data_IF_908103385096
#
_entry.id   IF_908103385096
#
_cell.length_a   1.000
_cell.length_b   1.000
_cell.length_c   1.000
_cell.angle_alpha   90.00
_cell.angle_beta   90.00
_cell.angle_gamma   90.00
#
_symmetry.space_group_name_H-M   'P 1'
#
loop_
_entity.id
_entity.type
_entity.pdbx_description
1 polymer ?
#
# COMPACT_ATOMS: atom_id res chain seq x y z
N UNK A 1 3.14 18.74 -0.21
CA UNK A 1 3.32 18.23 -2.05
C UNK A 1 4.19 17.34 -2.32
N UNK A 2 4.11 15.92 -2.78
CA UNK A 2 5.23 15.45 -3.04
C UNK A 2 5.83 15.89 -4.34
N UNK A 3 7.03 16.00 -4.41
CA UNK A 3 7.59 16.83 -5.06
C UNK A 3 8.63 15.51 -6.02
N UNK A 4 8.79 15.09 -7.04
CA UNK A 4 9.29 14.35 -8.04
C UNK A 4 10.40 14.45 -8.59
N UNK A 5 11.27 13.50 -8.30
CA UNK A 5 13.02 13.63 -8.68
C UNK A 5 13.01 13.11 -9.99
N UNK A 6 13.05 13.75 -11.28
CA UNK A 6 13.81 13.52 -12.48
C UNK A 6 14.19 11.45 -12.86
N UNK A 7 14.13 10.45 -12.47
CA UNK A 7 13.45 9.51 -12.32
C UNK A 7 12.61 8.43 -13.26
N UNK A 8 11.60 8.77 -13.11
CA UNK A 8 9.97 8.98 -13.61
C UNK A 8 9.32 9.93 -14.16
N UNK A 9 9.11 10.59 -14.96
CA UNK A 9 8.29 11.64 -15.71
C UNK A 9 7.06 11.58 -14.97
N UNK A 10 6.51 12.86 -14.50
CA UNK A 10 5.26 12.56 -13.97
C UNK A 10 3.91 12.15 -14.61
N UNK A 11 3.02 11.99 -14.37
CA UNK A 11 1.86 11.64 -15.48
C UNK A 11 1.33 12.60 -16.15
N UNK A 12 1.26 12.35 -17.53
CA UNK A 12 1.34 13.77 -18.12
C UNK A 12 -0.47 14.31 -17.25
N UNK A 13 -0.34 15.53 -17.81
CA UNK A 13 -1.81 16.31 -17.13
C UNK A 13 -3.13 15.47 -18.72
N UNK A 14 -3.82 14.83 -18.07
CA UNK A 14 -4.80 14.70 -19.29
C UNK A 14 -5.30 15.97 -20.17
N UNK A 15 -6.02 17.10 -19.59
CA UNK A 15 -6.01 18.65 -19.71
C UNK A 15 -5.45 19.66 -19.25
N UNK A 16 -5.36 20.57 -19.01
CA UNK A 16 -5.27 21.67 -18.45
C UNK A 16 -6.34 22.51 -17.94
N UNK A 17 -6.45 22.81 -16.58
CA UNK A 17 -5.17 22.64 -15.83
C UNK A 17 -5.17 21.76 -14.54
N UNK A 18 -4.19 20.79 -14.35
CA UNK A 18 -4.16 19.78 -13.49
C UNK A 18 -5.25 18.82 -13.53
N UNK A 19 -6.05 18.47 -14.99
CA UNK A 19 -6.92 17.41 -15.06
C UNK A 19 -6.40 16.36 -15.05
N UNK A 20 -6.81 15.41 -14.24
CA UNK A 20 -5.97 13.81 -14.23
C UNK A 20 -6.54 12.25 -14.40
N UNK A 21 -7.67 12.87 -15.80
CA UNK A 21 -8.67 12.31 -16.23
C UNK A 21 -8.12 10.71 -17.03
N UNK A 22 -8.09 9.83 -16.88
CA UNK A 22 -7.57 8.83 -17.55
C UNK A 22 -8.58 7.75 -17.90
N UNK A 23 -8.48 7.18 -19.03
CA UNK A 23 -9.11 6.09 -19.34
C UNK A 23 -9.05 4.92 -19.05
N UNK A 24 -9.31 3.96 -17.84
CA UNK A 24 -8.96 2.53 -17.41
C UNK A 24 -9.42 1.61 -18.32
N UNK A 25 -7.91 1.20 -19.28
CA UNK A 25 -7.96 0.63 -20.34
C UNK A 25 -6.94 -1.02 -19.05
N UNK A 26 -7.75 -2.20 -19.23
CA UNK A 26 -7.19 -3.44 -18.47
C UNK A 26 -5.64 -3.73 -19.48
N UNK A 27 -5.91 -3.22 -20.77
CA UNK A 27 -4.67 -3.11 -22.18
C UNK A 27 -3.72 -2.60 -21.85
N UNK A 28 -3.62 -1.46 -21.39
CA UNK A 28 -3.32 -0.21 -21.59
C UNK A 28 -3.01 0.54 -20.15
N UNK A 29 -2.27 -0.19 -19.21
CA UNK A 29 -2.90 0.68 -17.76
C UNK A 29 -1.95 1.56 -17.28
N UNK A 30 -0.83 2.23 -17.95
CA UNK A 30 0.52 2.56 -17.53
C UNK A 30 -0.15 4.54 -16.90
N UNK A 31 -0.58 5.26 -17.57
CA UNK A 31 -1.43 6.33 -17.19
C UNK A 31 -2.16 6.60 -15.70
N UNK A 32 -3.30 5.49 -16.21
CA UNK A 32 -4.21 5.26 -15.05
C UNK A 32 -3.58 4.85 -13.07
N UNK A 33 -2.77 3.95 -13.24
CA UNK A 33 -2.27 3.05 -12.74
C UNK A 33 -1.59 4.29 -11.84
N UNK A 34 -0.58 4.73 -12.35
CA UNK A 34 0.22 5.81 -11.51
C UNK A 34 -0.62 6.93 -11.12
N UNK A 35 -1.87 7.59 -11.46
CA UNK A 35 -2.74 8.80 -11.08
C UNK A 35 -3.06 7.87 -9.71
N UNK A 36 -3.78 6.61 -10.17
CA UNK A 36 -3.99 5.90 -8.86
C UNK A 36 -3.80 5.96 -7.56
N UNK A 37 -2.49 5.57 -7.94
CA UNK A 37 -1.10 5.44 -6.69
C UNK A 37 -0.65 6.61 -6.00
N UNK A 38 -0.77 7.50 -6.54
CA UNK A 38 -0.65 9.14 -6.15
C UNK A 38 -1.75 9.57 -5.24
N UNK A 39 -2.75 9.51 -6.17
CA UNK A 39 -3.68 9.48 -5.00
C UNK A 39 -3.60 9.21 -3.53
N UNK A 40 -3.67 7.42 -3.63
CA UNK A 40 -4.32 6.58 -2.81
C UNK A 40 -3.05 6.80 -1.65
N UNK A 41 -2.15 6.90 -1.91
CA UNK A 41 -0.90 7.29 -1.04
C UNK A 41 -0.84 8.90 -0.36
N UNK A 42 -1.28 10.03 -1.38
CA UNK A 42 -1.51 11.14 -0.71
C UNK A 42 -2.26 10.89 0.26
N UNK A 43 -3.83 10.15 -0.23
CA UNK A 43 -4.85 9.71 0.74
C UNK A 43 -4.43 9.04 2.53
N UNK A 44 -3.50 8.35 2.30
CA UNK A 44 -2.79 7.53 3.54
C UNK A 44 -2.04 8.78 4.13
N UNK A 45 -0.53 9.43 3.65
CA UNK A 45 -0.45 10.46 4.12
C UNK A 45 -1.45 11.26 5.14
N UNK A 46 -2.03 11.90 4.69
CA UNK A 46 -2.86 13.04 5.36
C UNK A 46 -4.29 11.94 6.36
N UNK A 47 -4.38 11.14 6.17
CA UNK A 47 -4.99 10.24 6.86
C UNK A 47 -3.97 9.85 8.33
N UNK A 48 -2.43 9.36 8.00
CA UNK A 48 -2.12 9.29 9.07
C UNK A 48 -1.66 10.05 9.96
N UNK A 49 -1.39 11.41 8.98
CA UNK A 49 -1.15 12.76 9.42
C UNK A 49 -2.23 12.91 10.53
N UNK A 50 -3.41 12.58 10.20
CA UNK A 50 -4.48 13.04 10.95
C UNK A 50 -4.35 12.01 12.81
N UNK A 51 -3.40 10.73 12.38
CA UNK A 51 -3.46 9.65 13.51
C UNK A 51 -1.83 10.16 14.17
N UNK A 52 -1.13 11.11 13.91
CA UNK A 52 0.00 11.72 14.17
C UNK A 52 1.48 11.41 13.51
N UNK A 53 0.87 10.95 12.55
CA UNK A 53 2.30 10.76 12.02
C UNK A 53 2.96 11.92 11.14
N UNK A 54 3.52 13.12 12.32
CA UNK A 54 3.66 14.05 11.54
C UNK A 54 5.39 14.24 10.71
N UNK A 55 5.71 15.12 11.17
CA UNK A 55 6.81 15.83 10.65
C UNK A 55 7.95 15.47 11.14
N UNK A 56 7.56 15.63 12.89
CA UNK A 56 8.12 15.13 13.94
C UNK A 56 8.27 13.75 14.24
N UNK A 57 7.52 13.07 14.01
CA UNK A 57 7.41 11.67 13.70
C UNK A 57 8.07 10.95 12.59
N UNK A 58 8.60 12.04 11.63
CA UNK A 58 9.75 11.17 10.42
C UNK A 58 8.69 10.94 9.58
N UNK A 59 7.39 11.38 8.91
CA UNK A 59 6.29 11.35 8.04
C UNK A 59 7.67 11.69 6.53
N UNK A 60 7.21 11.22 5.76
CA UNK A 60 7.92 11.20 4.26
C UNK A 60 6.71 12.52 3.50
N UNK A 61 7.70 14.26 3.70
CA UNK A 61 7.77 14.74 2.94
C UNK A 61 8.50 15.51 2.51
N UNK A 62 8.55 16.27 1.51
CA UNK A 62 9.25 17.29 0.53
C UNK A 62 9.45 18.75 1.68
N UNK A 63 8.87 19.02 1.91
CA UNK A 63 8.60 20.40 2.94
C UNK A 63 8.13 19.94 3.98
N UNK A 64 8.85 20.05 5.33
CA UNK A 64 8.17 20.40 6.91
C UNK A 64 7.59 21.52 7.33
N UNK A 65 7.93 22.61 6.56
CA UNK A 65 7.76 23.83 7.01
C UNK A 65 8.23 24.02 8.40
N UNK A 66 8.85 24.15 8.64
CA UNK A 66 9.20 24.28 10.28
C UNK A 66 8.89 23.24 11.27
N UNK A 67 8.15 22.18 11.22
CA UNK A 67 7.53 21.31 11.94
C UNK A 67 8.12 20.12 12.53
N UNK A 68 10.13 20.33 12.67
CA UNK A 68 10.90 19.43 12.85
C UNK A 68 11.15 18.67 11.66
N UNK A 69 11.28 17.11 11.75
CA UNK A 69 11.86 16.38 11.24
C UNK A 69 13.09 16.38 10.35
N UNK A 70 13.27 15.70 9.62
CA UNK A 70 14.10 15.69 8.20
C UNK A 70 13.14 15.76 7.02
N UNK A 71 13.81 16.48 6.05
CA UNK A 71 12.95 16.70 4.79
C UNK A 71 13.58 16.32 3.59
N UNK A 72 12.67 16.35 2.37
CA UNK A 72 13.11 15.83 1.32
C UNK A 72 13.15 14.39 1.42
N UNK A 73 11.96 13.73 2.04
CA UNK A 73 11.85 12.28 1.94
C UNK A 73 10.91 11.76 1.60
N UNK A 74 9.97 12.74 0.53
CA UNK A 74 8.41 12.36 -0.24
C UNK A 74 8.38 10.50 -0.51
N UNK A 75 7.53 9.83 -0.41
CA UNK A 75 7.49 8.76 -0.95
C UNK A 75 7.42 8.55 -2.56
N UNK A 76 8.68 7.81 -3.14
CA UNK A 76 8.54 8.17 -4.42
C UNK A 76 7.88 6.90 -5.20
N UNK A 77 6.76 7.06 -6.04
CA UNK A 77 6.09 5.80 -6.25
C UNK A 77 6.30 5.85 -7.76
N UNK A 78 7.04 4.20 -8.17
CA UNK A 78 7.40 3.60 -9.14
C UNK A 78 6.68 2.64 -9.34
N UNK A 79 5.46 3.15 -10.88
CA UNK A 79 4.64 2.43 -11.30
C UNK A 79 5.21 1.14 -12.02
N UNK A 80 4.77 -0.12 -12.00
CA UNK A 80 4.34 -1.50 -12.58
C UNK A 80 5.37 -1.22 -13.83
N UNK A 81 6.43 -1.30 -14.04
CA UNK A 81 7.42 -1.90 -15.16
C UNK A 81 7.36 -2.94 -15.30
N UNK A 82 6.71 -3.90 -16.60
CA UNK A 82 6.77 -4.87 -17.42
C UNK A 82 8.13 -4.55 -18.44
N UNK A 83 9.43 -4.57 -17.63
CA UNK A 83 11.18 -4.70 -18.15
C UNK A 83 11.27 -6.11 -18.05
N UNK A 84 12.53 -6.62 -19.01
CA UNK A 84 13.01 -7.48 -19.59
C UNK A 84 13.04 -9.02 -18.00
N UNK A 85 13.51 -8.07 -17.06
CA UNK A 85 13.66 -8.86 -15.95
C UNK A 85 11.89 -8.87 -14.81
N UNK A 86 11.11 -8.46 -15.86
CA UNK A 86 9.88 -8.48 -14.86
C UNK A 86 9.75 -9.30 -13.21
N UNK A 87 10.00 -9.04 -12.17
CA UNK A 87 9.23 -9.62 -11.05
C UNK A 87 7.39 -9.35 -11.05
N UNK A 88 7.02 -10.44 -10.48
CA UNK A 88 5.54 -10.56 -10.74
C UNK A 88 5.34 -10.97 -9.73
N UNK A 89 3.87 -10.43 -9.13
CA UNK A 89 2.88 -10.85 -8.37
C UNK A 89 3.48 -10.32 -6.67
N UNK A 90 4.26 -9.10 -6.81
CA UNK A 90 4.59 -8.74 -5.96
C UNK A 90 5.02 -7.14 -5.64
N UNK A 91 4.58 -6.34 -4.09
CA UNK A 91 4.83 -5.52 -4.16
C UNK A 91 5.83 -4.82 -3.13
N UNK A 92 6.64 -4.09 -3.00
CA UNK A 92 7.95 -3.48 -2.07
C UNK A 92 8.05 -2.15 -1.53
N UNK A 93 8.27 -2.15 -0.66
CA UNK A 93 8.15 -0.42 -0.07
C UNK A 93 9.91 -0.48 0.59
N UNK A 94 10.95 0.42 -0.06
CA UNK A 94 12.17 0.73 0.84
C UNK A 94 11.96 1.62 1.75
N UNK A 95 12.21 1.06 2.62
CA UNK A 95 12.08 2.55 4.29
C UNK A 95 13.25 2.87 4.53
N UNK A 96 13.68 3.63 4.43
CA UNK A 96 15.22 4.40 4.91
C UNK A 96 14.91 5.29 6.15
N UNK A 97 15.75 5.59 6.51
CA UNK A 97 15.59 6.33 7.63
C UNK A 97 15.14 8.02 7.66
N UNK A 98 15.04 9.08 8.17
CA UNK A 98 14.43 10.52 7.91
C UNK A 98 15.36 10.98 7.23
N UNK A 99 14.63 11.86 6.39
CA UNK A 99 15.16 12.68 5.60
C UNK A 99 16.08 11.97 4.38
N UNK A 100 15.31 11.02 3.74
CA UNK A 100 16.01 9.46 2.53
C UNK A 100 14.52 9.70 2.01
N UNK A 101 14.65 9.57 0.92
CA UNK A 101 13.17 9.40 -0.08
C UNK A 101 12.61 7.50 0.18
N UNK A 102 11.60 7.56 0.76
CA UNK A 102 10.77 6.11 0.26
C UNK A 102 10.62 5.50 -0.79
N UNK A 103 11.03 4.76 -1.12
CA UNK A 103 10.16 4.03 -2.53
C UNK A 103 9.06 2.85 -2.25
N UNK A 104 8.15 3.57 -3.02
CA UNK A 104 7.13 1.94 -3.05
C UNK A 104 7.27 1.91 -4.23
N UNK A 105 7.23 0.27 -4.56
CA UNK A 105 7.57 -0.38 -5.86
C UNK A 105 6.03 -1.51 -5.85
N UNK A 106 5.68 -1.36 -7.35
CA UNK A 106 4.49 -2.18 -7.26
C UNK A 106 4.58 -2.77 -8.28
N UNK A 107 4.21 -4.41 -8.59
CA UNK A 107 4.58 -5.47 -9.60
C UNK A 107 3.44 -5.73 -10.22
N UNK A 108 3.22 -6.05 -11.34
CA UNK A 108 2.17 -6.36 -12.44
C UNK A 108 1.93 -7.84 -11.52
N UNK A 109 0.66 -8.64 -12.03
CA UNK A 109 0.04 -9.78 -11.10
C UNK A 109 -0.63 -10.61 -12.84
N UNK A 110 0.01 -11.90 -13.05
CA UNK A 110 0.28 -12.97 -13.56
C UNK A 110 -0.67 -14.05 -13.41
N UNK A 111 -1.14 -13.83 -12.28
CA UNK A 111 -2.10 -15.15 -11.78
C UNK A 111 -3.71 -15.15 -12.45
N UNK A 112 -4.16 -13.92 -13.30
CA UNK A 112 -5.43 -14.26 -14.25
C UNK A 112 -4.66 -14.35 -15.62
N UNK A 113 -5.78 -14.43 -16.53
CA UNK A 113 -5.84 -14.45 -18.09
C UNK A 113 -5.15 -13.24 -18.21
N UNK A 114 -6.11 -12.14 -18.02
CA UNK A 114 -4.90 -10.89 -18.39
C UNK A 114 -4.25 -10.25 -16.96
N UNK A 115 -2.99 -9.94 -17.40
CA UNK A 115 -2.62 -9.11 -16.40
C UNK A 115 -2.93 -8.11 -15.78
N UNK A 116 -2.94 -8.08 -14.09
CA UNK A 116 -3.65 -7.27 -13.50
C UNK A 116 -2.61 -6.31 -13.36
N UNK A 117 -3.10 -4.70 -13.35
CA UNK A 117 -2.21 -4.01 -11.94
C UNK A 117 -2.77 -3.87 -11.03
N UNK A 118 -1.94 -4.33 -9.96
CA UNK A 118 -2.18 -4.08 -8.05
C UNK A 118 -2.58 -2.54 -7.90
N UNK A 119 -2.72 -1.41 -8.59
CA UNK A 119 -3.06 -0.36 -8.32
C UNK A 119 -4.42 -0.20 -8.37
N UNK A 120 -5.08 -1.45 -8.87
CA UNK A 120 -6.46 -1.01 -8.86
C UNK A 120 -7.29 -2.15 -8.31
N UNK A 121 -6.95 -2.96 -7.75
CA UNK A 121 -7.46 -3.99 -6.57
C UNK A 121 -8.28 -3.45 -6.06
N UNK A 122 -9.62 -4.15 -5.40
CA UNK A 122 -10.65 -4.18 -5.01
C UNK A 122 -10.90 -3.29 -3.76
N UNK A 123 -9.35 -3.61 -2.72
CA UNK A 123 -9.36 -2.77 -1.90
C UNK A 123 -8.12 -1.69 -1.54
N UNK A 124 -7.32 -1.60 -2.74
CA UNK A 124 -6.05 -1.42 -2.69
C UNK A 124 -4.98 -1.90 -1.64
N UNK A 125 -5.26 -3.66 -1.45
CA UNK A 125 -4.80 -3.67 -0.09
C UNK A 125 -3.24 -3.60 -0.52
N UNK A 126 -2.72 -4.04 -1.66
CA UNK A 126 -1.24 -3.72 -1.28
C UNK A 126 -0.29 -2.75 -1.56
N UNK A 127 -1.12 -2.06 -1.79
CA UNK A 127 -0.83 0.06 -2.23
C UNK A 127 -0.64 0.66 -0.25
N UNK A 128 -1.47 -0.04 0.21
CA UNK A 128 -1.79 0.12 1.90
C UNK A 128 -1.20 -0.72 2.89
N UNK A 129 -1.23 -1.74 2.68
CA UNK A 129 -0.04 -2.62 3.02
C UNK A 129 1.41 -1.75 3.18
N UNK A 130 1.98 -1.77 1.46
CA UNK A 130 3.05 -1.54 1.34
C UNK A 130 3.54 0.06 2.13
N UNK A 131 2.22 0.90 1.98
CA UNK A 131 2.35 2.37 2.94
C UNK A 131 2.67 2.25 3.96
N UNK A 132 1.91 1.23 4.65
CA UNK A 132 1.83 1.17 6.26
C UNK A 132 3.19 0.57 6.57
N UNK A 133 3.84 -0.14 5.75
CA UNK A 133 4.84 -0.84 6.12
C UNK A 133 5.74 0.47 6.15
N UNK A 134 6.05 1.42 5.53
CA UNK A 134 6.51 2.71 5.69
C UNK A 134 6.48 3.54 6.76
N UNK A 135 4.91 3.99 7.23
CA UNK A 135 4.44 4.65 8.51
C UNK A 135 5.30 3.38 9.81
N UNK A 136 5.33 2.17 9.50
CA UNK A 136 5.68 1.40 10.92
C UNK A 136 6.84 1.51 11.12
N UNK A 137 7.67 1.09 10.00
CA UNK A 137 9.54 1.64 10.00
C UNK A 137 9.91 2.51 9.98
N UNK A 138 9.56 3.86 10.30
CA UNK A 138 9.53 5.25 10.72
C UNK A 138 9.62 5.12 11.80
N UNK A 139 8.29 4.72 12.63
CA UNK A 139 8.16 4.71 14.05
C UNK A 139 8.70 3.77 14.79
N UNK A 140 8.94 2.76 14.41
CA UNK A 140 9.07 1.65 15.35
C UNK A 140 10.61 1.19 15.19
N UNK A 141 11.64 2.03 14.40
CA UNK A 141 12.79 1.80 13.93
C UNK A 141 13.01 0.54 13.39
N UNK A 142 12.57 -0.32 12.47
CA UNK A 142 12.65 -1.42 12.16
C UNK A 142 11.72 -1.97 10.92
N UNK A 143 11.96 -3.14 10.31
CA UNK A 143 11.41 -3.64 9.60
C UNK A 143 9.97 -3.79 10.19
N UNK A 144 8.95 -3.30 10.68
CA UNK A 144 7.37 -3.64 11.40
C UNK A 144 6.47 -3.64 10.14
N UNK A 145 5.90 -5.11 9.47
CA UNK A 145 4.99 -5.59 8.33
C UNK A 145 3.84 -5.78 9.03
N UNK A 146 3.71 -4.52 9.89
CA UNK A 146 2.26 -4.77 10.81
C UNK A 146 1.23 -3.98 10.35
N UNK A 147 0.09 -3.79 9.41
CA UNK A 147 -1.46 -3.67 9.74
C UNK A 147 -2.17 -3.90 8.64
N UNK A 148 -3.03 -5.10 8.63
CA UNK A 148 -4.09 -5.07 7.60
C UNK A 148 -5.17 -3.67 8.03
N UNK A 149 -5.46 -2.14 7.54
CA UNK A 149 -6.00 -1.34 8.05
C UNK A 149 -7.57 -2.06 7.89
N UNK A 150 -8.05 -2.06 9.27
CA UNK A 150 -9.70 -1.94 8.68
C UNK A 150 -10.22 -0.77 7.96
N UNK A 151 -10.79 -1.02 7.22
CA UNK A 151 -11.47 0.24 6.86
C UNK A 151 -12.30 1.18 7.97
N UNK A 152 -11.76 2.39 8.48
CA UNK A 152 -12.37 3.18 9.73
C UNK A 152 -12.68 4.14 9.06
N UNK A 153 -13.98 4.19 7.62
CA UNK A 153 -14.04 5.61 7.51
C UNK A 153 -15.12 5.20 5.77
N UNK A 154 -15.95 4.27 6.06
CA UNK A 154 -17.24 4.44 5.15
C UNK A 154 -18.31 4.30 6.18
N UNK A 155 -19.24 5.79 6.41
CA UNK A 155 -20.24 5.43 6.81
C UNK A 155 -21.17 4.97 5.86
N UNK A 156 -21.63 3.70 6.36
CA UNK A 156 -22.72 3.01 6.19
C UNK A 156 -22.79 1.66 6.45
N UNK A 157 -23.40 1.39 7.45
CA UNK A 157 -23.16 0.24 8.27
C UNK A 157 -23.14 -1.09 7.48
N UNK A 158 -21.64 -1.30 7.25
CA UNK A 158 -21.25 -3.11 6.35
C UNK A 158 -20.81 -3.41 7.71
N UNK A 159 -21.64 -4.31 8.23
CA UNK A 159 -21.11 -5.20 9.59
C UNK A 159 -19.82 -5.47 10.10
N UNK A 160 -19.86 -5.53 10.94
CA UNK A 160 -18.40 -6.20 11.89
C UNK A 160 -18.54 -7.50 11.68
N UNK A 161 -19.15 -8.04 10.73
CA UNK A 161 -19.46 -9.69 10.44
C UNK A 161 -19.25 -10.47 9.29
N UNK A 162 -19.12 -9.57 8.22
CA UNK A 162 -18.29 -9.42 6.77
C UNK A 162 -17.16 -10.53 7.05
N UNK A 163 -16.48 -11.64 6.23
CA UNK A 163 -15.51 -12.24 6.37
C UNK A 163 -14.62 -11.08 4.95
N UNK A 164 -13.19 -10.65 5.20
CA UNK A 164 -12.76 -10.24 4.14
C UNK A 164 -11.56 -11.03 3.65
N UNK A 165 -11.80 -11.45 1.95
CA UNK A 165 -10.89 -11.70 1.18
C UNK A 165 -10.15 -10.66 0.77
N UNK A 166 -8.66 -10.70 0.92
CA UNK A 166 -7.44 -10.19 0.51
C UNK A 166 -7.26 -10.40 -1.10
N UNK A 167 -7.01 -9.71 -1.84
CA UNK A 167 -6.06 -9.69 -2.85
C UNK A 167 -6.51 -10.55 -4.54
N UNK A 168 -7.96 -10.73 -4.50
CA UNK A 168 -9.01 -11.66 -4.83
C UNK A 168 -8.98 -10.78 -6.80
N UNK A 169 -9.02 -9.70 -6.67
CA UNK A 169 -8.67 -9.15 -7.68
C UNK A 169 -7.63 -9.34 -8.60
N UNK A 170 -6.23 -9.54 -8.12
CA UNK A 170 -5.12 -9.74 -8.58
C UNK A 170 -4.49 -11.53 -8.73
N UNK A 171 -5.52 -12.36 -7.76
CA UNK A 171 -5.42 -13.49 -7.47
C UNK A 171 -6.41 -14.46 -7.60
N UNK A 172 -7.26 -15.20 -8.28
CA UNK A 172 -8.71 -16.00 -7.50
C UNK A 172 -8.51 -16.58 -6.37
N UNK A 173 -7.62 -16.80 -5.70
CA UNK A 173 -7.94 -16.98 -4.22
C UNK A 173 -6.99 -16.28 -3.58
N UNK A 174 -7.48 -16.06 -2.11
CA UNK A 174 -6.92 -14.83 -1.24
C UNK A 174 -5.70 -15.31 -1.12
N UNK A 175 -4.98 -13.73 -0.96
CA UNK A 175 -3.54 -13.92 -0.89
C UNK A 175 -3.08 -14.67 0.58
N UNK A 176 -4.61 -14.75 1.46
CA UNK A 176 -3.92 -14.78 2.95
C UNK A 176 -4.20 -16.79 3.15
N UNK A 177 -4.13 -16.95 4.22
CA UNK A 177 -4.51 -18.59 4.33
C UNK A 177 -5.80 -18.87 4.75
N UNK A 178 -6.25 -17.57 5.46
CA UNK A 178 -7.91 -17.90 6.12
C UNK A 178 -8.44 -16.14 5.58
N UNK A 179 -9.69 -16.34 5.59
CA UNK A 179 -10.41 -14.91 5.86
C UNK A 179 -10.49 -14.36 6.76
N UNK A 180 -9.80 -12.79 7.05
CA UNK A 180 -10.24 -12.18 7.93
C UNK A 180 -11.20 -12.37 8.20
N UNK A 181 -12.04 -12.81 9.66
CA UNK A 181 -13.12 -12.86 10.15
C UNK A 181 -13.16 -12.90 11.82
N UNK A 182 -14.22 -12.88 12.27
CA UNK A 182 -14.37 -12.76 13.97
C UNK A 182 -14.84 -14.00 14.34
N UNK A 183 -15.09 -14.77 13.16
CA UNK A 183 -15.57 -16.49 13.20
C UNK A 183 -14.50 -17.31 13.33
N UNK A 184 -14.35 -18.14 14.69
CA UNK A 184 -12.87 -19.06 15.41
C UNK A 184 -13.07 -20.07 13.88
N UNK A 185 -13.88 -20.73 13.45
CA UNK A 185 -14.37 -21.29 12.35
C UNK A 185 -13.52 -21.26 10.84
N UNK A 186 -13.67 -19.50 10.73
CA UNK A 186 -13.19 -19.46 9.14
C UNK A 186 -12.24 -18.82 9.38
N UNK A 187 -11.35 -18.15 10.13
CA UNK A 187 -10.28 -18.00 10.83
C UNK A 187 -9.88 -18.84 12.41
N UNK A 188 -9.40 -20.07 12.59
CA UNK A 188 -8.49 -20.40 13.44
C UNK A 188 -7.43 -19.96 14.68
N UNK A 189 -6.64 -19.02 13.91
CA UNK A 189 -5.79 -18.26 14.17
C UNK A 189 -5.67 -17.83 15.35
N UNK A 190 -4.47 -18.58 16.25
CA UNK A 190 -4.40 -17.51 17.50
C UNK A 190 -3.02 -17.44 17.81
N UNK A 191 -2.59 -16.77 18.74
CA UNK A 191 -1.33 -16.42 19.18
C UNK A 191 -0.35 -17.39 18.99
N UNK A 192 -0.59 -18.73 19.53
CA UNK A 192 0.04 -19.84 19.39
C UNK A 192 0.03 -20.39 18.04
N UNK A 193 -0.62 -20.09 17.47
CA UNK A 193 -0.33 -20.35 15.95
C UNK A 193 1.34 -19.58 15.30
N UNK A 194 1.63 -18.65 16.34
CA UNK A 194 3.24 -17.91 16.12
C UNK A 194 4.21 -19.11 16.08
N UNK A 195 4.17 -19.93 16.68
CA UNK A 195 5.35 -21.23 16.80
C UNK A 195 5.54 -22.14 15.99
N UNK A 196 4.85 -22.22 14.19
CA UNK A 196 5.25 -22.45 13.66
C UNK A 196 5.23 -21.54 12.32
N UNK A 197 4.74 -20.59 12.33
CA UNK A 197 4.71 -19.57 11.61
C UNK A 197 5.81 -18.48 11.61
N UNK A 198 6.82 -18.83 10.76
CA UNK A 198 8.64 -18.37 10.50
C UNK A 198 8.33 -17.63 9.35
N UNK A 199 7.50 -17.49 8.95
CA UNK A 199 7.40 -16.44 7.26
C UNK A 199 6.29 -15.38 8.02
N UNK A 200 7.14 -13.72 7.05
CA UNK A 200 6.33 -12.81 7.96
C UNK A 200 5.13 -12.60 7.88
N UNK A 201 4.58 -12.96 6.43
CA UNK A 201 3.08 -12.84 6.16
C UNK A 201 1.99 -13.94 6.73
N UNK A 202 2.43 -14.83 7.15
CA UNK A 202 2.17 -16.17 7.89
C UNK A 202 1.90 -15.79 9.46
N UNK A 203 2.59 -14.80 10.03
CA UNK A 203 3.27 -14.27 11.63
C UNK A 203 1.84 -13.29 11.40
N UNK A 204 2.16 -12.70 10.27
CA UNK A 204 1.04 -11.36 10.09
C UNK A 204 -0.50 -11.54 10.19
N UNK A 205 -0.83 -12.55 9.83
CA UNK A 205 -2.17 -13.07 9.62
C UNK A 205 -2.90 -13.00 11.19
N UNK A 206 -1.75 -14.13 11.63
CA UNK A 206 -2.46 -14.28 13.20
C UNK A 206 -2.46 -12.58 13.79
N UNK A 207 -1.77 -11.41 13.89
CA UNK A 207 -1.58 -10.61 14.05
C UNK A 207 -2.73 -9.65 13.92
N UNK A 208 -3.41 -9.49 12.43
CA UNK A 208 -4.73 -8.99 12.21
C UNK A 208 -6.00 -9.26 12.08
N UNK A 209 -5.63 -10.78 12.87
CA UNK A 209 -6.85 -11.52 13.07
C UNK A 209 -7.08 -11.18 15.23
N UNK A 210 -6.07 -10.68 15.66
CA UNK A 210 -6.65 -10.55 17.54
C UNK A 210 -6.36 -8.73 17.18
#
# INVERSE_FOLDING_TARGET
>A
MLSYSNLCQPTQQSSSPNNYNYVFDPAKQHGCSLCQCVYVANMMDDLFYCYGFTESAFNFQYHNTGKGGAQNDQVYQLSVQVSKKTVFNDAAFFIPGDGVNGELRLYPWNKTTLYRDIAFDNHLFKLVDEYTHGLAGRLVSGNCRFLAVRRGSQTTAESAAADLTLGTYVNPKSLRHYLYSTGITTDPLTYGSLQTRTEIHAAGEVWANI
#
